data_IF_851384025728
#
_entry.id   IF_851384025728
#
_cell.length_a   1.000
_cell.length_b   1.000
_cell.length_c   1.000
_cell.angle_alpha   90.00
_cell.angle_beta   90.00
_cell.angle_gamma   90.00
#
_symmetry.space_group_name_H-M   'P 1'
#
loop_
_entity.id
_entity.type
_entity.pdbx_description
1 polymer ?
#
# COMPACT_ATOMS: atom_id res chain seq x y z
N UNK A 1 -9.50 -17.58 -2.15
CA UNK A 1 -8.04 -16.67 -1.70
C UNK A 1 -7.96 -15.68 -3.10
N UNK A 2 -8.21 -14.46 -2.48
CA UNK A 2 -8.03 -12.97 -3.49
C UNK A 2 -6.07 -13.08 -3.73
N UNK A 3 -5.85 -13.81 -4.78
CA UNK A 3 -4.46 -13.69 -4.84
C UNK A 3 -4.00 -12.27 -5.60
N UNK A 4 -4.94 -11.92 -6.39
CA UNK A 4 -4.55 -10.71 -7.19
C UNK A 4 -5.69 -9.74 -6.71
N UNK A 5 -5.42 -8.26 -6.84
CA UNK A 5 -5.98 -7.04 -6.90
C UNK A 5 -5.92 -6.10 -8.16
N UNK A 6 -6.55 -5.05 -8.01
CA UNK A 6 -6.44 -3.62 -8.72
C UNK A 6 -6.35 -2.65 -8.06
N UNK A 7 -5.52 -1.60 -8.55
CA UNK A 7 -5.16 -0.04 -7.88
C UNK A 7 -4.51 0.96 -9.22
N UNK A 8 -5.83 0.92 -9.58
CA UNK A 8 -5.29 1.95 -10.90
C UNK A 8 -5.50 3.25 -10.74
N UNK A 9 -6.97 3.91 -10.38
CA UNK A 9 -7.29 5.31 -10.07
C UNK A 9 -6.42 6.19 -9.40
N UNK A 10 -6.45 7.28 -8.80
CA UNK A 10 -5.81 8.86 -8.64
C UNK A 10 -5.59 8.46 -6.73
N UNK A 11 -5.32 8.51 -6.23
CA UNK A 11 -4.91 8.58 -4.77
C UNK A 11 -6.22 9.13 -4.32
N UNK A 12 -6.23 10.91 -4.44
CA UNK A 12 -7.67 11.38 -4.39
C UNK A 12 -9.06 10.82 -4.48
N UNK A 13 -9.43 9.71 -5.67
CA UNK A 13 -10.57 9.36 -5.81
C UNK A 13 -10.69 8.38 -4.87
N UNK A 14 -9.90 7.58 -4.31
CA UNK A 14 -9.58 6.61 -3.41
C UNK A 14 -10.02 7.39 -1.90
N UNK A 15 -9.79 8.64 -1.14
CA UNK A 15 -10.22 8.91 -0.60
C UNK A 15 -11.54 9.54 -0.73
N UNK A 16 -11.70 10.44 -1.27
CA UNK A 16 -13.22 11.04 -2.23
C UNK A 16 -13.82 9.56 -1.46
N UNK A 17 -13.77 8.36 -1.75
CA UNK A 17 -14.89 6.98 -2.01
C UNK A 17 -15.07 6.82 -0.31
N UNK A 18 -13.60 7.10 0.28
CA UNK A 18 -13.65 6.74 1.98
C UNK A 18 -13.94 8.04 2.61
N UNK A 19 -14.78 9.16 1.74
CA UNK A 19 -15.25 10.39 2.47
C UNK A 19 -14.69 10.89 3.73
N UNK A 20 -13.19 10.53 3.93
CA UNK A 20 -12.62 10.80 5.05
C UNK A 20 -12.29 12.28 4.96
N UNK A 21 -12.54 12.30 6.24
CA UNK A 21 -12.48 13.35 7.11
C UNK A 21 -11.40 14.41 7.97
N UNK A 22 -10.61 13.37 8.30
CA UNK A 22 -9.50 13.51 9.08
C UNK A 22 -7.88 14.37 8.54
N UNK A 23 -7.39 14.90 9.12
CA UNK A 23 -5.75 15.44 8.34
C UNK A 23 -5.48 14.25 7.88
N UNK A 24 -4.56 14.43 6.50
CA UNK A 24 -3.66 13.69 5.54
C UNK A 24 -2.43 14.03 5.87
N UNK A 25 -1.34 13.22 6.21
CA UNK A 25 -0.18 13.12 6.97
C UNK A 25 0.82 13.32 5.60
N UNK A 26 0.09 13.23 4.23
CA UNK A 26 0.52 13.32 2.89
C UNK A 26 -0.31 13.90 1.99
N UNK A 27 0.64 14.42 1.32
CA UNK A 27 -0.31 15.24 -0.04
C UNK A 27 -1.09 14.33 -1.30
N UNK A 28 -2.19 13.83 -1.23
CA UNK A 28 -2.36 12.90 -2.32
C UNK A 28 -2.42 13.73 -3.74
N UNK A 29 -2.14 12.70 -5.28
CA UNK A 29 -1.88 12.79 -5.75
C UNK A 29 -3.11 12.44 -6.91
N UNK A 30 -2.90 13.57 -8.12
CA UNK A 30 -4.21 13.01 -8.84
C UNK A 30 -3.55 12.23 -10.14
N UNK A 31 -2.15 12.00 -10.01
CA UNK A 31 -1.78 11.68 -11.04
C UNK A 31 -2.17 9.48 -10.89
N UNK A 32 -3.46 8.89 -11.67
CA UNK A 32 -3.55 7.45 -11.61
C UNK A 32 -2.60 6.51 -11.17
N UNK A 33 -2.27 6.09 -10.12
CA UNK A 33 -1.83 4.47 -9.38
C UNK A 33 -1.22 3.29 -10.79
N UNK A 34 -2.61 3.49 -12.10
CA UNK A 34 -1.98 2.97 -12.95
C UNK A 34 -1.64 1.02 -13.17
N UNK A 35 -2.19 0.41 -11.53
CA UNK A 35 -1.35 -0.84 -11.26
C UNK A 35 -2.86 -1.69 -11.82
N UNK A 36 -3.05 -2.64 -12.82
CA UNK A 36 -3.92 -3.28 -13.03
C UNK A 36 -4.11 -4.52 -12.47
N UNK A 37 -2.80 -5.24 -12.32
CA UNK A 37 -3.12 -6.94 -11.60
C UNK A 37 -1.69 -6.50 -11.02
N UNK A 38 -2.54 -6.34 -9.73
CA UNK A 38 -1.12 -6.41 -8.59
C UNK A 38 -1.13 -7.84 -7.94
N UNK A 39 0.50 -8.73 -8.27
CA UNK A 39 0.38 -9.94 -7.26
C UNK A 39 0.85 -9.97 -5.85
N UNK A 40 1.23 -10.76 -5.33
CA UNK A 40 1.77 -11.39 -4.11
C UNK A 40 3.05 -11.10 -3.79
N UNK A 41 3.87 -10.53 -2.85
CA UNK A 41 5.29 -9.57 -3.28
C UNK A 41 5.32 -8.68 -3.63
N UNK A 42 4.84 -7.90 -4.52
CA UNK A 42 4.60 -6.48 -4.69
C UNK A 42 4.18 -5.33 -4.40
N UNK A 43 5.17 -4.77 -3.67
CA UNK A 43 4.98 -3.29 -3.16
C UNK A 43 3.48 -2.42 -3.30
N UNK A 44 2.89 -2.07 -2.54
CA UNK A 44 1.47 -1.61 -2.82
C UNK A 44 1.22 -0.64 -1.80
N UNK A 45 0.12 0.44 -2.36
CA UNK A 45 -0.20 1.46 -1.53
C UNK A 45 -1.39 1.18 -0.48
N UNK A 46 -0.43 1.51 0.85
CA UNK A 46 -1.74 1.23 1.94
C UNK A 46 -1.96 2.29 2.60
N UNK A 47 -3.21 2.80 2.93
CA UNK A 47 -3.94 3.39 4.06
C UNK A 47 -3.60 3.50 5.19
N UNK A 48 -3.21 4.12 6.46
CA UNK A 48 -3.22 3.82 7.11
C UNK A 48 -3.14 5.05 8.57
N UNK A 49 -3.59 4.72 9.47
CA UNK A 49 -3.54 6.29 10.35
C UNK A 49 -2.54 5.92 11.53
N UNK A 50 -1.52 7.32 11.52
CA UNK A 50 -0.81 7.51 12.90
C UNK A 50 -1.20 8.33 13.69
N UNK A 51 -0.07 8.86 14.07
CA UNK A 51 -0.42 10.22 15.03
C UNK A 51 -0.57 11.50 14.44
N UNK A 52 0.19 11.75 13.33
CA UNK A 52 -0.27 12.78 12.80
C UNK A 52 -1.31 13.05 11.87
N UNK A 53 -2.16 11.82 10.89
CA UNK A 53 -3.36 11.70 10.50
C UNK A 53 -3.21 10.41 9.56
N UNK A 54 -4.16 10.78 8.59
CA UNK A 54 -4.16 9.35 7.07
C UNK A 54 -2.93 9.56 6.43
N UNK A 55 -2.30 8.55 6.53
CA UNK A 55 -1.17 8.31 5.82
C UNK A 55 -1.26 7.17 4.55
N UNK A 56 -0.34 6.96 3.69
CA UNK A 56 -0.82 6.10 2.43
C UNK A 56 1.06 5.91 2.44
N UNK A 57 1.36 4.73 2.74
CA UNK A 57 2.61 4.34 2.92
C UNK A 57 2.58 2.98 1.53
N UNK A 58 3.75 2.80 0.99
CA UNK A 58 4.37 1.63 0.03
C UNK A 58 4.47 1.19 0.89
N UNK A 59 4.36 -0.40 1.06
CA UNK A 59 4.16 -1.49 1.77
C UNK A 59 4.42 -2.99 0.71
N UNK A 60 5.33 -3.94 1.09
CA UNK A 60 5.11 -5.17 0.86
C UNK A 60 3.94 -5.68 0.98
N UNK A 61 3.26 -6.56 -0.09
CA UNK A 61 2.01 -6.98 -0.18
C UNK A 61 2.68 -8.77 0.30
N UNK A 62 3.12 -8.72 1.84
CA UNK A 62 3.42 -10.33 2.24
C UNK A 62 4.18 -10.15 3.58
N UNK A 63 3.49 -11.20 4.22
CA UNK A 63 4.17 -11.13 5.61
C UNK A 63 4.89 -12.41 6.10
N UNK A 64 6.17 -12.29 6.46
CA UNK A 64 7.14 -13.48 7.24
C UNK A 64 8.25 -12.93 8.02
N UNK A 65 7.69 -12.95 9.17
CA UNK A 65 8.27 -12.68 10.44
C UNK A 65 9.60 -13.10 10.62
N UNK A 66 10.01 -12.95 11.53
CA UNK A 66 12.17 -13.55 11.68
C UNK A 66 12.10 -15.14 12.02
N UNK A 67 11.40 -15.82 12.74
CA UNK A 67 11.10 -16.59 13.02
C UNK A 67 10.36 -17.81 11.94
N UNK A 68 9.85 -17.17 11.09
CA UNK A 68 8.76 -17.93 10.09
C UNK A 68 10.21 -19.07 9.93
N UNK A 69 9.92 -20.31 9.55
CA UNK A 69 11.09 -21.08 8.90
C UNK A 69 9.83 -21.50 7.50
N UNK A 70 10.14 -21.55 6.49
CA UNK A 70 9.83 -21.44 5.48
C UNK A 70 9.77 -21.17 4.13
N UNK A 71 9.86 -21.47 3.05
CA UNK A 71 10.28 -20.51 1.61
C UNK A 71 9.15 -19.69 1.22
N UNK A 72 8.58 -18.97 2.23
CA UNK A 72 8.04 -17.66 1.45
C UNK A 72 9.11 -16.45 1.12
N UNK A 73 9.45 -16.39 0.27
CA UNK A 73 9.95 -15.16 -0.30
C UNK A 73 10.43 -14.16 0.47
N UNK A 74 11.51 -14.47 1.19
CA UNK A 74 11.66 -12.72 2.24
C UNK A 74 12.03 -11.77 2.12
N UNK A 75 11.01 -11.12 1.86
CA UNK A 75 10.80 -9.57 0.78
C UNK A 75 11.89 -8.83 1.47
N UNK A 76 12.79 -8.84 0.08
CA UNK A 76 13.93 -8.03 0.44
C UNK A 76 13.50 -6.68 1.08
N UNK A 77 13.04 -5.98 1.96
CA UNK A 77 13.28 -4.50 2.15
C UNK A 77 14.67 -3.90 1.63
N UNK A 78 13.89 -3.33 0.37
CA UNK A 78 14.64 -2.37 0.00
C UNK A 78 14.53 -0.94 0.53
N UNK A 79 15.63 -0.54 1.34
CA UNK A 79 15.38 0.83 1.83
C UNK A 79 16.12 1.30 0.79
N UNK A 80 14.77 2.28 -0.03
CA UNK A 80 15.81 3.59 -1.04
C UNK A 80 16.32 4.33 -0.05
N UNK A 81 17.52 4.68 -0.57
CA UNK A 81 18.28 5.24 -0.39
C UNK A 81 17.73 7.09 -0.77
#
# INVERSE_FOLDING_TARGET
MCGRFTQHQTKVRYLKRLNHQAPLAFEPSDKPIGRYNIAPTMQVNVLHLDEDGLRMSTVAWGYAPHWARGEGKRLALRHSA
#
